data_IF_223955839963
#
_entry.id   IF_223955839963
#
_cell.length_a   1.000
_cell.length_b   1.000
_cell.length_c   1.000
_cell.angle_alpha   90.00
_cell.angle_beta   90.00
_cell.angle_gamma   90.00
#
_symmetry.space_group_name_H-M   'P 1'
#
loop_
_entity.id
_entity.type
_entity.pdbx_description
1 polymer ?
#
# COMPACT_ATOMS: atom_id res chain seq x y z
N UNK A 1 23.09 -8.37 37.04
CA UNK A 1 22.79 -8.64 35.80
C UNK A 1 22.14 -7.87 34.99
N UNK A 2 20.09 -8.49 35.63
CA UNK A 2 18.97 -7.26 35.47
C UNK A 2 19.18 -6.35 35.58
N UNK A 3 19.67 -5.28 36.30
CA UNK A 3 20.14 -3.98 36.88
C UNK A 3 20.24 -3.36 35.95
N UNK A 4 21.47 -3.61 34.78
CA UNK A 4 22.45 -3.45 34.08
C UNK A 4 21.49 -2.88 32.94
N UNK A 5 20.71 -3.97 32.24
CA UNK A 5 20.53 -4.09 31.15
C UNK A 5 18.93 -3.02 31.37
N UNK A 6 18.30 -2.64 32.46
CA UNK A 6 17.24 -1.64 32.72
C UNK A 6 18.33 0.06 33.02
N UNK A 7 18.94 -0.32 33.46
CA UNK A 7 19.71 1.01 33.16
C UNK A 7 20.15 1.81 32.13
N UNK A 8 21.04 0.58 31.37
CA UNK A 8 21.29 0.17 29.95
C UNK A 8 19.81 1.35 29.00
N UNK A 9 18.89 0.29 29.09
CA UNK A 9 17.58 0.75 28.40
C UNK A 9 16.98 2.49 29.30
N UNK A 10 17.26 2.63 29.75
CA UNK A 10 16.93 3.57 30.78
C UNK A 10 17.57 5.15 30.15
N UNK A 11 18.88 4.77 30.30
CA UNK A 11 19.66 5.57 29.94
C UNK A 11 19.81 5.90 28.37
N UNK A 12 19.65 4.83 27.38
CA UNK A 12 19.81 4.78 26.29
C UNK A 12 17.99 5.67 25.65
N UNK A 13 16.97 5.62 26.26
CA UNK A 13 16.09 6.41 25.93
C UNK A 13 15.90 7.89 26.40
N UNK A 14 16.50 7.98 27.39
CA UNK A 14 17.59 8.80 28.09
C UNK A 14 18.11 10.02 27.31
N UNK A 15 19.15 9.59 26.40
CA UNK A 15 20.17 9.96 25.22
C UNK A 15 19.48 9.68 23.74
N UNK A 16 17.88 8.81 23.85
CA UNK A 16 17.78 9.05 22.53
C UNK A 16 16.63 10.46 22.51
N UNK A 17 16.57 11.35 23.29
CA UNK A 17 16.14 12.97 23.08
C UNK A 17 17.15 13.64 22.70
N UNK A 18 17.69 13.17 21.49
CA UNK A 18 18.47 13.77 20.61
C UNK A 18 17.04 14.12 20.21
N UNK A 19 16.59 15.67 20.57
CA UNK A 19 15.83 17.08 20.42
C UNK A 19 16.24 17.18 18.56
N UNK A 20 14.64 16.85 17.94
CA UNK A 20 14.13 16.83 17.06
C UNK A 20 14.20 18.20 16.03
N UNK A 21 15.49 18.29 15.53
CA UNK A 21 16.39 19.90 14.71
C UNK A 21 16.04 19.72 13.78
N UNK A 22 14.96 20.46 12.90
CA UNK A 22 15.54 20.69 10.94
C UNK A 22 16.47 21.66 11.37
N UNK A 23 16.99 21.43 9.59
CA UNK A 23 18.05 22.54 9.62
C UNK A 23 17.11 24.25 9.41
N UNK A 24 18.37 24.73 9.63
CA UNK A 24 17.63 26.29 9.82
C UNK A 24 17.21 26.51 8.26
N UNK A 25 17.79 26.01 7.43
CA UNK A 25 16.92 26.77 6.06
C UNK A 25 15.52 25.88 5.51
N UNK A 26 15.52 25.03 6.19
CA UNK A 26 13.95 24.26 6.12
C UNK A 26 13.30 24.48 7.13
N UNK A 27 13.76 25.26 8.58
CA UNK A 27 12.71 25.92 9.44
C UNK A 27 11.95 27.60 8.75
N UNK A 28 13.09 28.13 8.16
CA UNK A 28 13.17 29.48 7.30
C UNK A 28 12.12 29.38 6.15
N UNK A 29 12.16 28.38 5.36
CA UNK A 29 11.20 28.39 4.36
C UNK A 29 9.92 27.60 5.10
N UNK A 30 9.81 26.36 6.27
CA UNK A 30 8.42 26.86 6.51
C UNK A 30 7.81 27.78 7.06
N UNK A 31 8.67 28.28 7.78
CA UNK A 31 7.87 29.98 9.18
C UNK A 31 7.69 30.71 7.82
N UNK A 32 8.04 30.63 6.62
CA UNK A 32 7.85 31.89 5.37
C UNK A 32 6.68 30.97 4.32
N UNK A 33 6.28 29.95 4.37
CA UNK A 33 5.23 29.33 3.91
C UNK A 33 5.75 28.80 2.49
N UNK A 34 7.26 29.08 2.27
CA UNK A 34 7.43 28.90 0.55
C UNK A 34 8.03 27.24 0.27
N UNK A 35 7.72 26.11 1.12
CA UNK A 35 7.58 24.93 0.60
C UNK A 35 6.61 25.02 -0.47
N UNK A 36 7.31 23.82 -1.34
CA UNK A 36 6.14 23.77 -2.45
C UNK A 36 4.84 22.42 -2.19
N UNK A 37 4.83 22.19 -1.24
CA UNK A 37 4.01 21.23 -0.58
C UNK A 37 3.33 21.67 0.50
N UNK A 38 1.67 21.36 0.81
CA UNK A 38 1.54 21.35 2.36
C UNK A 38 1.34 20.58 3.17
N UNK A 39 1.77 19.07 2.84
CA UNK A 39 1.78 17.90 3.95
C UNK A 39 2.58 17.22 3.13
N UNK A 40 3.04 16.01 3.68
CA UNK A 40 3.60 14.82 3.03
C UNK A 40 2.88 13.39 3.60
N UNK A 41 2.93 12.69 2.50
CA UNK A 41 2.40 11.31 3.08
C UNK A 41 3.92 10.19 2.70
N UNK A 42 3.63 8.95 3.27
CA UNK A 42 4.80 7.88 2.90
C UNK A 42 4.67 7.52 1.52
N UNK A 43 3.33 7.99 0.25
CA UNK A 43 3.81 7.58 -1.35
C UNK A 43 4.33 9.16 -1.48
N UNK A 44 4.29 10.15 -0.86
CA UNK A 44 4.88 10.96 -1.78
C UNK A 44 6.01 11.34 -1.19
N UNK A 45 6.84 10.60 0.12
CA UNK A 45 8.60 10.67 0.14
C UNK A 45 8.94 9.45 -0.13
N UNK A 46 8.08 8.34 -0.88
CA UNK A 46 9.04 7.08 -1.21
C UNK A 46 9.06 7.81 -2.63
N UNK A 47 8.15 8.50 -3.61
CA UNK A 47 8.16 8.98 -4.50
C UNK A 47 9.52 9.93 -4.78
N UNK A 48 9.45 11.04 -3.58
CA UNK A 48 10.67 11.87 -3.75
C UNK A 48 11.52 11.31 -4.10
N UNK A 49 11.89 10.01 -3.22
CA UNK A 49 13.25 9.51 -3.02
C UNK A 49 13.78 8.79 -4.02
N UNK A 50 12.50 8.36 -4.53
CA UNK A 50 12.96 7.48 -6.26
C UNK A 50 13.01 8.40 -7.16
N UNK A 51 12.73 9.34 -7.32
CA UNK A 51 12.24 9.94 -8.72
C UNK A 51 11.53 11.51 -7.95
N UNK A 52 12.31 12.19 -7.84
CA UNK A 52 12.13 13.70 -7.54
C UNK A 52 11.14 14.69 -8.19
N UNK A 53 11.61 13.97 -9.74
CA UNK A 53 10.34 14.59 -11.22
C UNK A 53 9.28 13.92 -11.26
N UNK A 54 8.99 12.78 -10.77
CA UNK A 54 7.44 12.12 -10.64
C UNK A 54 6.39 12.50 -9.22
N UNK A 55 8.00 12.78 -8.02
CA UNK A 55 7.15 13.70 -6.98
C UNK A 55 6.36 15.14 -7.07
N UNK A 56 7.63 16.20 -8.15
CA UNK A 56 7.19 17.30 -8.74
C UNK A 56 5.91 17.42 -9.47
N UNK A 57 5.39 16.31 -10.38
CA UNK A 57 4.61 16.54 -11.07
C UNK A 57 3.39 15.80 -10.50
N UNK A 58 3.44 14.49 -9.78
CA UNK A 58 2.15 14.60 -9.26
C UNK A 58 1.94 15.45 -7.73
N UNK A 59 2.74 15.56 -7.02
CA UNK A 59 2.66 16.15 -5.71
C UNK A 59 2.68 18.15 -5.32
N UNK A 60 3.43 18.50 -6.48
CA UNK A 60 3.70 20.18 -6.73
C UNK A 60 2.69 20.53 -7.92
N UNK A 61 2.70 19.72 -9.13
CA UNK A 61 1.87 20.49 -10.23
C UNK A 61 0.51 19.75 -9.91
N UNK A 62 0.16 18.45 -9.02
CA UNK A 62 -1.28 18.36 -9.15
C UNK A 62 -1.38 17.18 -10.28
N UNK A 63 -0.33 16.72 -11.19
CA UNK A 63 -1.07 15.97 -12.25
C UNK A 63 -0.17 14.73 -11.98
N UNK A 64 -1.23 13.93 -11.77
CA UNK A 64 -1.35 12.15 -11.59
C UNK A 64 -1.43 11.84 -12.65
N UNK A 65 -0.64 10.31 -12.86
CA UNK A 65 -0.80 9.73 -14.12
C UNK A 65 -2.44 8.98 -14.07
N UNK A 66 -2.98 9.28 -14.91
CA UNK A 66 -4.19 8.76 -14.65
C UNK A 66 -4.94 7.17 -15.16
N UNK A 67 -3.40 6.32 -15.51
CA UNK A 67 -3.46 5.19 -15.54
C UNK A 67 -3.51 3.79 -14.38
N UNK A 68 -3.78 2.87 -14.51
CA UNK A 68 -3.95 2.29 -13.30
C UNK A 68 -3.31 0.57 -13.84
N UNK A 69 -3.22 -0.15 -12.98
CA UNK A 69 -3.08 -1.85 -13.57
C UNK A 69 -4.41 -2.58 -12.86
N UNK A 70 -4.69 -3.85 -13.47
CA UNK A 70 -5.69 -4.58 -12.96
C UNK A 70 -4.82 -5.24 -11.53
N UNK A 71 -3.65 -5.19 -11.30
CA UNK A 71 -2.82 -6.21 -10.10
C UNK A 71 -3.61 -4.57 -8.83
N UNK A 72 -3.43 -3.06 -9.14
CA UNK A 72 -3.57 -2.81 -8.24
C UNK A 72 -5.06 -2.52 -8.36
N UNK A 73 -5.63 -2.69 -8.59
CA UNK A 73 -7.69 -2.80 -8.58
C UNK A 73 -7.84 -3.92 -7.82
N UNK A 74 -6.91 -4.95 -7.68
CA UNK A 74 -7.14 -6.12 -7.12
C UNK A 74 -6.84 -5.47 -5.32
N UNK A 75 -5.98 -4.87 -5.48
CA UNK A 75 -5.56 -4.69 -4.26
C UNK A 75 -6.15 -4.07 -3.52
N UNK A 76 -6.77 -3.09 -4.23
CA UNK A 76 -7.85 -1.55 -3.41
C UNK A 76 -8.96 -2.66 -3.47
N UNK A 77 -9.77 -3.50 -4.32
CA UNK A 77 -10.34 -4.04 -3.75
C UNK A 77 -10.46 -5.54 -2.36
N UNK A 78 -9.62 -5.82 -2.65
CA UNK A 78 -9.40 -6.81 -1.19
C UNK A 78 -9.18 -6.31 -0.09
N UNK A 79 -8.59 -4.69 0.00
CA UNK A 79 -8.15 -4.28 0.79
C UNK A 79 -9.98 -3.64 1.60
N UNK A 80 -10.66 -3.14 0.61
CA UNK A 80 -11.79 -3.07 1.17
C UNK A 80 -12.61 -3.70 1.57
N UNK A 81 -12.95 -4.70 1.11
CA UNK A 81 -13.64 -6.12 1.63
C UNK A 81 -12.66 -6.36 3.09
N UNK A 82 -11.28 -6.61 3.39
CA UNK A 82 -10.90 -6.76 4.87
C UNK A 82 -11.30 -5.64 5.52
N UNK A 83 -11.60 -4.44 5.16
CA UNK A 83 -11.73 -3.11 5.90
C UNK A 83 -13.60 -3.38 6.73
N UNK A 84 -13.82 -3.71 5.54
CA UNK A 84 -15.41 -4.06 5.87
C UNK A 84 -15.64 -5.14 6.86
N UNK A 85 -14.93 -6.59 6.52
CA UNK A 85 -14.81 -7.51 7.49
C UNK A 85 -14.50 -6.49 8.87
N UNK A 86 -13.13 -6.13 9.61
CA UNK A 86 -13.23 -5.99 10.22
C UNK A 86 -13.75 -4.83 11.12
N UNK A 87 -14.64 -3.65 10.03
CA UNK A 87 -15.12 -2.70 10.86
C UNK A 87 -17.00 -3.47 10.85
N UNK A 88 -17.06 -4.30 10.44
CA UNK A 88 -18.29 -5.00 10.93
C UNK A 88 -17.52 -5.74 12.37
N UNK A 89 -17.16 -6.56 12.69
CA UNK A 89 -16.36 -7.09 13.81
C UNK A 89 -16.23 -6.56 14.69
N UNK A 90 -15.57 -4.88 14.79
CA UNK A 90 -15.52 -4.21 16.00
C UNK A 90 -16.77 -3.34 16.17
N UNK A 91 -17.28 -2.92 15.56
CA UNK A 91 -18.71 -2.29 15.39
C UNK A 91 -19.79 -3.48 16.14
N UNK A 92 -20.14 -4.42 15.54
CA UNK A 92 -21.39 -5.28 16.00
C UNK A 92 -20.75 -6.47 16.69
N UNK A 93 -19.35 -7.12 16.50
CA UNK A 93 -19.11 -8.21 17.15
C UNK A 93 -19.60 -9.62 16.10
N UNK A 94 -19.85 -9.09 15.11
CA UNK A 94 -20.26 -9.84 13.90
C UNK A 94 -19.20 -10.06 12.55
N UNK A 95 -19.08 -11.55 12.96
CA UNK A 95 -18.40 -12.30 11.83
C UNK A 95 -18.55 -12.05 10.61
N UNK A 96 -18.66 -11.51 9.59
CA UNK A 96 -18.92 -11.80 8.19
C UNK A 96 -18.83 -13.39 7.62
N UNK A 97 -19.85 -13.55 7.16
CA UNK A 97 -19.22 -15.08 5.96
C UNK A 97 -18.73 -14.98 5.06
N UNK A 98 -17.87 -15.33 4.50
CA UNK A 98 -16.85 -15.44 3.76
C UNK A 98 -17.59 -15.26 2.49
N UNK A 99 -18.46 -15.49 1.95
CA UNK A 99 -19.44 -15.38 0.58
C UNK A 99 -19.80 -13.55 0.38
N UNK A 100 -20.09 -12.97 1.96
CA UNK A 100 -20.46 -12.14 1.75
C UNK A 100 -19.31 -11.16 1.73
N UNK A 101 -17.85 -11.23 2.41
CA UNK A 101 -16.71 -10.21 2.44
C UNK A 101 -16.53 -10.59 0.43
N UNK A 102 -16.36 -11.48 0.24
CA UNK A 102 -16.25 -11.67 -1.53
C UNK A 102 -16.82 -11.08 -2.17
N UNK A 103 -18.27 -10.84 -2.07
CA UNK A 103 -19.15 -10.23 -3.01
C UNK A 103 -19.04 -8.40 -2.53
N UNK A 104 -18.24 -8.36 -1.61
CA UNK A 104 -17.78 -6.76 -1.03
C UNK A 104 -16.39 -6.74 -1.98
N UNK A 105 -15.59 -7.52 -2.20
CA UNK A 105 -14.23 -7.20 -2.73
C UNK A 105 -14.48 -7.82 -4.29
N UNK A 106 -15.48 -8.01 -4.83
CA UNK A 106 -15.87 -8.03 -6.38
C UNK A 106 -16.88 -6.65 -6.85
N UNK A 107 -17.69 -6.35 -6.10
CA UNK A 107 -18.25 -5.15 -6.03
C UNK A 107 -17.43 -3.75 -5.91
N UNK A 108 -16.61 -3.74 -5.25
CA UNK A 108 -15.56 -2.79 -5.30
C UNK A 108 -14.55 -2.72 -6.53
N UNK A 109 -13.99 -4.25 -6.69
CA UNK A 109 -13.56 -3.87 -7.95
C UNK A 109 -14.18 -3.41 -9.11
N UNK A 110 -15.21 -4.05 -9.46
CA UNK A 110 -16.42 -3.82 -10.37
C UNK A 110 -16.38 -1.70 -10.21
N UNK A 111 -16.73 -1.22 -8.98
CA UNK A 111 -16.85 -0.08 -9.03
C UNK A 111 -15.48 0.41 -9.52
N UNK A 112 -14.46 0.01 -8.80
CA UNK A 112 -13.20 0.84 -9.35
C UNK A 112 -12.76 0.83 -11.20
N UNK A 113 -12.74 -0.60 -11.67
CA UNK A 113 -13.08 -0.86 -13.28
C UNK A 113 -13.47 0.77 -13.77
N UNK A 114 -15.60 0.72 -13.30
CA UNK A 114 -16.18 1.76 -13.96
C UNK A 114 -15.39 3.35 -13.61
N UNK A 115 -14.68 3.06 -12.33
CA UNK A 115 -14.31 4.62 -12.44
C UNK A 115 -13.23 5.07 -13.11
N UNK A 116 -12.33 4.20 -13.58
CA UNK A 116 -11.16 4.19 -14.80
C UNK A 116 -11.81 4.75 -15.94
N UNK A 117 -12.65 3.65 -16.71
CA UNK A 117 -13.59 3.82 -17.68
C UNK A 117 -13.77 5.17 -17.59
N UNK A 118 -15.06 5.77 -17.05
CA UNK A 118 -15.36 7.15 -16.46
C UNK A 118 -13.92 8.41 -17.00
N UNK A 119 -13.20 8.12 -16.24
CA UNK A 119 -11.57 8.85 -16.32
C UNK A 119 -11.34 8.96 -17.61
N UNK A 120 -11.13 7.44 -18.25
CA UNK A 120 -10.69 7.57 -20.07
C UNK A 120 -11.65 8.35 -20.66
N UNK A 121 -12.92 8.57 -20.77
CA UNK A 121 -13.85 9.20 -21.63
C UNK A 121 -13.76 10.52 -20.84
N UNK A 122 -13.67 10.96 -19.87
CA UNK A 122 -13.38 12.44 -19.47
C UNK A 122 -11.99 12.94 -20.84
N UNK A 123 -11.05 12.16 -20.33
CA UNK A 123 -9.46 12.66 -20.90
C UNK A 123 -9.65 12.62 -22.67
N UNK A 124 -10.85 11.82 -23.10
CA UNK A 124 -10.88 11.58 -24.59
C UNK A 124 -11.86 12.38 -24.93
N UNK A 125 -12.55 13.28 -24.18
CA UNK A 125 -13.67 14.32 -24.04
C UNK A 125 -12.93 15.70 -23.70
N UNK A 126 -11.53 16.00 -24.09
CA UNK A 126 -10.99 17.50 -23.27
C UNK A 126 -11.62 17.77 -21.98
N UNK A 127 -12.29 17.01 -21.09
CA UNK A 127 -13.27 17.85 -19.72
C UNK A 127 -12.24 17.48 -18.45
N UNK A 128 -12.24 18.56 -18.46
CA UNK A 128 -11.16 18.78 -17.12
C UNK A 128 -12.22 18.76 -15.81
N UNK A 129 -13.30 18.77 -16.03
CA UNK A 129 -14.47 19.19 -15.06
C UNK A 129 -15.09 17.73 -14.51
N UNK A 130 -14.94 16.73 -14.74
CA UNK A 130 -15.66 15.39 -14.44
C UNK A 130 -14.91 14.97 -13.15
N UNK A 131 -15.62 15.38 -12.17
CA UNK A 131 -15.50 14.98 -10.72
C UNK A 131 -16.31 13.77 -10.96
N UNK A 132 -15.51 12.94 -10.93
CA UNK A 132 -16.72 11.44 -10.42
C UNK A 132 -16.55 10.99 -9.36
N UNK A 133 -18.05 12.18 -8.73
CA UNK A 133 -18.43 11.57 -7.59
C UNK A 133 -18.58 10.36 -7.51
N UNK A 134 -18.24 9.27 -7.05
CA UNK A 134 -18.35 7.93 -6.79
C UNK A 134 -18.90 8.44 -4.97
N UNK A 135 -20.55 8.00 -5.00
CA UNK A 135 -20.68 8.20 -3.58
C UNK A 135 -20.23 7.04 -2.88
N UNK A 136 -19.77 7.65 -1.44
CA UNK A 136 -19.48 7.24 -0.72
C UNK A 136 -20.82 6.54 0.18
N UNK A 137 -20.97 5.38 -0.09
CA UNK A 137 -22.78 5.00 0.45
C UNK A 137 -22.91 3.78 0.18
N UNK A 138 -22.23 2.74 0.74
CA UNK A 138 -22.40 1.36 0.34
C UNK A 138 -22.14 0.53 1.72
N UNK A 139 -22.22 0.96 3.34
CA UNK A 139 -22.48 -0.02 4.55
C UNK A 139 -23.69 -0.71 4.42
N UNK A 140 -24.67 -0.04 3.91
CA UNK A 140 -25.76 -0.73 4.50
C UNK A 140 -26.83 -1.69 3.17
N UNK A 141 -26.41 -1.53 1.89
CA UNK A 141 -27.15 -1.88 0.69
C UNK A 141 -26.73 -3.53 0.03
N UNK A 142 -27.92 -3.89 -0.45
CA UNK A 142 -27.64 -5.05 -0.86
C UNK A 142 -27.20 -5.65 -2.18
N UNK A 143 -26.76 -6.65 -2.72
CA UNK A 143 -25.93 -6.38 -4.14
C UNK A 143 -26.71 -5.76 -4.95
N UNK A 144 -28.22 -6.57 -4.78
CA UNK A 144 -29.16 -5.62 -5.85
C UNK A 144 -29.30 -4.34 -5.50
N UNK A 145 -29.41 -3.68 -4.84
CA UNK A 145 -29.07 -2.44 -4.82
C UNK A 145 -27.94 -1.41 -5.15
N UNK A 146 -26.87 -2.02 -5.01
CA UNK A 146 -25.61 -1.39 -5.01
C UNK A 146 -25.72 -1.49 -7.21
N UNK A 147 -26.25 -2.75 -7.32
CA UNK A 147 -25.88 -3.01 -8.62
C UNK A 147 -27.32 -2.09 -9.57
N UNK A 148 -28.26 -1.73 -8.81
CA UNK A 148 -28.83 -0.63 -8.75
C UNK A 148 -29.10 0.92 -9.13
N UNK A 149 -27.88 1.13 -8.16
CA UNK A 149 -27.44 2.25 -7.86
C UNK A 149 -26.41 2.70 -8.93
N UNK A 150 -25.35 1.58 -9.37
CA UNK A 150 -24.39 1.65 -10.22
C UNK A 150 -25.39 1.76 -11.79
N UNK A 151 -26.58 1.31 -11.94
CA UNK A 151 -27.23 1.39 -13.04
C UNK A 151 -28.05 2.61 -13.39
N UNK A 152 -28.09 3.09 -12.49
CA UNK A 152 -28.40 4.65 -12.42
C UNK A 152 -27.75 5.31 -12.72
N UNK A 153 -26.08 5.65 -12.13
CA UNK A 153 -25.20 6.51 -12.41
C UNK A 153 -24.96 6.33 -13.70
N UNK A 154 -24.49 5.15 -14.51
CA UNK A 154 -24.49 4.92 -15.58
C UNK A 154 -25.51 5.65 -16.36
N UNK A 155 -26.43 5.15 -16.43
CA UNK A 155 -28.05 5.86 -16.99
C UNK A 155 -28.06 7.25 -16.94
N UNK A 156 -27.51 7.93 -16.02
CA UNK A 156 -27.69 9.33 -15.75
C UNK A 156 -26.76 9.87 -16.02
N UNK A 157 -25.25 9.59 -16.68
CA UNK A 157 -24.54 10.01 -16.80
C UNK A 157 -24.78 9.33 -18.35
N UNK A 158 -24.99 8.45 -19.09
CA UNK A 158 -25.70 8.47 -20.90
C UNK A 158 -26.68 9.29 -20.84
N UNK A 159 -27.86 9.38 -20.12
CA UNK A 159 -28.86 10.58 -20.43
C UNK A 159 -28.37 11.57 -20.82
N UNK A 160 -27.76 12.13 -20.29
CA UNK A 160 -26.98 13.11 -20.52
C UNK A 160 -26.21 13.62 -21.56
N UNK A 161 -25.53 12.84 -22.07
CA UNK A 161 -24.57 12.09 -23.12
C UNK A 161 -24.94 10.89 -24.35
N UNK A 162 -26.14 11.12 -24.44
CA UNK A 162 -26.52 9.59 -25.83
C UNK A 162 -25.57 9.54 -26.70
N UNK A 163 -24.58 10.36 -26.76
CA UNK A 163 -23.80 9.98 -28.23
C UNK A 163 -22.71 9.03 -27.91
N UNK A 164 -22.35 8.77 -26.48
CA UNK A 164 -21.48 7.82 -26.35
C UNK A 164 -22.08 6.55 -25.76
N UNK A 165 -22.91 6.15 -26.14
CA UNK A 165 -23.66 5.18 -25.56
C UNK A 165 -23.05 3.50 -26.36
N UNK A 166 -22.95 4.03 -27.53
CA UNK A 166 -22.78 2.74 -27.81
C UNK A 166 -20.91 2.31 -28.66
N UNK A 167 -20.13 2.90 -27.36
CA UNK A 167 -19.04 3.03 -28.12
C UNK A 167 -18.51 1.63 -26.85
N UNK A 168 -17.86 0.66 -27.28
CA UNK A 168 -17.74 -0.01 -25.80
C UNK A 168 -16.26 0.68 -24.78
N UNK A 169 -16.33 1.03 -23.88
CA UNK A 169 -15.18 1.47 -23.16
C UNK A 169 -14.31 0.99 -22.79
N UNK A 170 -13.31 0.84 -24.08
CA UNK A 170 -12.04 0.37 -23.96
C UNK A 170 -11.62 0.42 -22.69
N UNK A 171 -11.03 -0.95 -21.93
CA UNK A 171 -10.29 -0.22 -20.78
C UNK A 171 -8.61 0.61 -20.50
N UNK A 172 -9.10 1.78 -21.39
CA UNK A 172 -7.66 2.07 -21.84
C UNK A 172 -6.09 2.63 -20.70
N UNK A 173 -7.15 3.25 -20.14
CA UNK A 173 -6.51 3.60 -18.73
C UNK A 173 -6.02 2.20 -17.65
N UNK A 174 -6.09 1.18 -17.78
CA UNK A 174 -6.65 -0.24 -16.93
C UNK A 174 -5.26 -1.08 -17.99
N UNK A 175 -4.19 -1.12 -17.41
CA UNK A 175 -2.87 -1.67 -17.98
C UNK A 175 -3.45 -3.12 -17.26
N UNK A 176 -4.22 -3.88 -18.25
CA UNK A 176 -4.10 -5.59 -18.04
C UNK A 176 -2.58 -5.95 -18.43
N UNK A 177 -2.26 -6.73 -17.47
CA UNK A 177 -0.91 -7.52 -17.69
C UNK A 177 -1.67 -9.19 -18.11
N UNK A 178 -0.92 -9.68 -18.61
CA UNK A 178 -0.98 -11.20 -18.94
C UNK A 178 -1.05 -11.79 -17.88
N UNK A 179 -0.52 -11.65 -16.72
CA UNK A 179 -0.99 -12.87 -15.55
C UNK A 179 -1.95 -11.93 -14.62
N UNK A 180 -2.73 -10.83 -15.21
CA UNK A 180 -4.11 -10.28 -14.43
C UNK A 180 -5.43 -9.59 -15.82
N UNK A 181 -5.45 -10.51 -16.69
CA UNK A 181 -6.64 -10.30 -17.44
C UNK A 181 -8.13 -9.48 -16.19
N UNK A 182 -9.10 -9.47 -17.12
CA UNK A 182 -10.28 -8.88 -15.75
C UNK A 182 -10.64 -10.29 -15.32
N UNK A 183 -10.92 -11.29 -15.68
CA UNK A 183 -11.83 -12.24 -15.43
C UNK A 183 -10.15 -13.24 -13.86
N UNK A 184 -9.09 -13.28 -14.50
CA UNK A 184 -8.64 -13.58 -13.58
C UNK A 184 -8.05 -12.21 -12.29
N UNK A 185 -8.60 -11.40 -12.42
CA UNK A 185 -8.61 -10.75 -11.12
C UNK A 185 -9.37 -10.84 -10.26
N UNK A 186 -10.78 -11.01 -10.34
CA UNK A 186 -11.98 -11.60 -9.98
C UNK A 186 -11.97 -13.05 -9.39
N UNK A 187 -10.84 -13.51 -9.76
CA UNK A 187 -10.28 -15.12 -9.32
C UNK A 187 -9.34 -14.99 -8.04
N UNK A 188 -8.29 -13.71 -8.75
CA UNK A 188 -7.34 -13.60 -7.64
C UNK A 188 -7.93 -12.88 -6.06
N UNK A 189 -9.03 -12.04 -5.83
CA UNK A 189 -9.48 -11.30 -5.43
C UNK A 189 -10.52 -12.42 -4.37
N UNK A 190 -11.04 -13.08 -4.69
CA UNK A 190 -12.16 -14.41 -4.42
C UNK A 190 -10.94 -15.00 -3.28
N UNK A 191 -9.47 -15.78 -3.77
CA UNK A 191 -8.58 -16.20 -3.71
C UNK A 191 -7.59 -15.39 -2.31
N UNK A 192 -7.54 -14.46 -2.70
CA UNK A 192 -7.21 -13.33 -1.77
C UNK A 192 -7.78 -13.31 -0.29
N UNK A 193 -8.95 -13.09 -0.62
CA UNK A 193 -10.07 -13.03 0.55
C UNK A 193 -10.45 -14.35 1.65
N UNK A 194 -10.46 -15.45 0.73
CA UNK A 194 -10.83 -16.75 1.56
C UNK A 194 -9.21 -16.70 2.65
N UNK A 195 -8.32 -16.87 1.26
CA UNK A 195 -6.65 -17.07 2.44
C UNK A 195 -6.73 -15.80 3.53
N UNK A 196 -7.00 -15.02 3.43
CA UNK A 196 -7.11 -14.18 4.33
C UNK A 196 -8.37 -14.22 5.90
N UNK A 197 -9.00 -15.25 5.63
CA UNK A 197 -10.06 -15.47 6.52
C UNK A 197 -10.05 -16.02 6.92
N UNK A 198 -9.39 -17.66 6.37
CA UNK A 198 -9.12 -19.11 7.03
C UNK A 198 -7.74 -18.74 7.66
N UNK A 199 -7.17 -17.73 7.37
CA UNK A 199 -5.83 -17.09 8.33
C UNK A 199 -6.48 -16.57 9.59
N UNK A 200 -7.43 -15.53 9.95
CA UNK A 200 -7.74 -15.02 10.91
C UNK A 200 -9.14 -15.76 11.53
N UNK A 201 -9.35 -16.91 11.04
CA UNK A 201 -9.87 -17.86 12.06
C UNK A 201 -8.98 -19.06 12.70
N UNK A 202 -7.79 -19.30 12.37
CA UNK A 202 -6.70 -19.75 13.23
C UNK A 202 -6.26 -18.76 14.06
N UNK A 203 -6.70 -17.63 13.73
CA UNK A 203 -5.81 -16.44 15.41
C UNK A 203 -7.05 -15.43 15.94
N UNK A 204 -8.25 -15.61 16.12
CA UNK A 204 -9.71 -15.52 16.91
C UNK A 204 -8.87 -15.09 18.11
N UNK A 205 -8.61 -13.98 18.66
CA UNK A 205 -8.69 -13.33 20.09
C UNK A 205 -7.24 -13.76 20.57
N UNK A 206 -6.60 -13.89 20.00
CA UNK A 206 -5.17 -13.16 20.05
C UNK A 206 -4.88 -11.62 19.57
N UNK A 207 -5.75 -11.24 18.94
CA UNK A 207 -5.29 -9.58 18.55
C UNK A 207 -6.49 -9.11 18.64
N UNK A 208 -6.87 -8.06 19.25
CA UNK A 208 -8.17 -7.04 19.26
C UNK A 208 -8.10 -6.01 18.88
N UNK A 209 -9.11 -5.91 17.57
CA UNK A 209 -8.79 -4.68 16.42
C UNK A 209 -9.33 -3.72 17.04
N UNK A 210 -9.15 -2.29 16.45
CA UNK A 210 -9.71 -1.54 17.33
C UNK A 210 -10.16 -0.26 16.51
N UNK A 211 -9.61 0.13 15.49
CA UNK A 211 -9.70 0.75 14.34
C UNK A 211 -9.36 0.26 13.13
N UNK A 212 -10.26 0.66 12.00
CA UNK A 212 -9.65 0.62 10.85
C UNK A 212 -9.78 1.65 9.78
N UNK A 213 -9.16 1.58 8.50
CA UNK A 213 -8.50 3.11 7.46
C UNK A 213 -8.99 4.16 8.26
N UNK A 214 -7.87 3.92 9.20
CA UNK A 214 -7.73 5.49 9.95
C UNK A 214 -6.80 6.71 9.55
N UNK A 215 -7.62 7.40 8.84
CA UNK A 215 -6.86 8.65 8.58
C UNK A 215 -6.23 9.79 9.64
N UNK A 216 -5.23 9.78 9.50
CA UNK A 216 -4.31 10.71 10.37
C UNK A 216 -3.71 11.93 9.62
N UNK A 217 -3.28 12.66 10.63
CA UNK A 217 -2.73 13.84 9.65
C UNK A 217 -2.22 14.76 11.27
N UNK A 218 -0.97 14.72 11.13
CA UNK A 218 0.14 15.15 12.69
C UNK A 218 0.71 15.71 11.82
N UNK A 219 1.49 16.80 12.46
CA UNK A 219 2.77 17.72 12.63
C UNK A 219 3.42 17.44 13.87
N UNK A 220 4.37 16.85 13.47
CA UNK A 220 5.82 16.85 14.27
C UNK A 220 5.94 18.25 14.81
N UNK A 221 6.77 18.88 15.91
CA UNK A 221 7.39 19.86 16.28
C UNK A 221 8.90 19.47 16.37
N UNK A 222 9.49 20.99 15.92
CA UNK A 222 10.61 21.31 16.13
C UNK A 222 10.77 21.56 17.67
N UNK A 223 12.20 21.47 18.42
CA UNK A 223 12.34 21.79 19.08
C UNK A 223 12.39 22.88 20.21
N UNK A 224 12.11 24.29 19.13
CA UNK A 224 11.71 25.61 19.27
C UNK A 224 10.33 25.52 18.88
N UNK A 225 9.35 24.46 19.04
CA UNK A 225 8.35 24.47 18.72
C UNK A 225 7.57 25.11 17.43
N UNK A 226 8.82 25.00 16.58
CA UNK A 226 8.02 25.72 14.81
C UNK A 226 7.24 24.28 14.33
N UNK A 227 5.91 24.04 14.37
CA UNK A 227 5.60 22.83 13.52
C UNK A 227 6.22 22.64 12.06
N UNK A 228 6.09 21.13 12.10
CA UNK A 228 6.81 21.11 10.43
C UNK A 228 5.61 20.82 9.53
N UNK A 229 6.21 20.40 8.42
CA UNK A 229 4.92 20.22 7.59
C UNK A 229 3.82 18.83 8.24
N UNK A 230 2.90 19.39 8.08
CA UNK A 230 1.94 18.09 8.46
C UNK A 230 2.04 16.96 7.65
N UNK A 231 2.54 15.71 8.24
CA UNK A 231 2.23 14.63 7.88
C UNK A 231 1.00 13.84 7.92
N UNK A 232 0.65 12.93 6.40
CA UNK A 232 -0.77 12.36 6.42
C UNK A 232 -0.77 10.79 6.58
N UNK A 233 -1.50 10.09 6.92
CA UNK A 233 -1.22 8.50 6.60
C UNK A 233 -2.68 7.90 6.78
N UNK A 234 -2.69 6.75 6.04
CA UNK A 234 -4.23 6.26 5.88
C UNK A 234 -3.67 4.45 7.27
N UNK A 235 -4.00 4.57 8.20
CA UNK A 235 -3.57 3.18 8.75
C UNK A 235 -4.61 2.12 8.17
N UNK A 236 -4.72 0.79 7.98
CA UNK A 236 -5.48 -0.12 7.54
C UNK A 236 -6.07 -0.92 8.86
N UNK A 237 -5.34 -0.94 10.05
CA UNK A 237 -5.83 -1.78 11.03
C UNK A 237 -4.87 -1.52 12.40
N UNK A 238 -5.79 -0.73 13.27
CA UNK A 238 -4.57 -0.78 14.27
C UNK A 238 -5.25 -1.91 15.54
N UNK A 239 -4.75 -2.98 16.04
CA UNK A 239 -4.77 -3.56 17.07
C UNK A 239 -4.34 -3.40 18.47
N UNK A 240 -5.17 -3.75 19.81
CA UNK A 240 -4.53 -3.97 20.91
C UNK A 240 -4.04 -5.11 21.34
N UNK A 241 -2.80 -5.40 21.43
CA UNK A 241 -2.43 -6.28 22.99
C UNK A 241 -1.97 -6.29 23.57
N UNK A 242 -2.18 -6.82 24.85
CA UNK A 242 -1.76 -6.56 25.82
C UNK A 242 -1.50 -4.92 26.57
N UNK A 243 -2.39 -4.15 26.10
CA UNK A 243 -2.19 -2.92 26.20
C UNK A 243 -1.49 -2.10 25.89
N UNK A 244 -0.82 -2.69 24.57
CA UNK A 244 -0.34 -1.93 23.61
C UNK A 244 -0.55 -2.12 21.98
N UNK A 245 -0.21 -1.39 21.13
CA UNK A 245 -0.62 -0.75 19.88
C UNK A 245 0.47 -1.50 18.89
N UNK A 246 -0.74 -2.42 18.40
CA UNK A 246 0.21 -3.30 16.72
C UNK A 246 -0.55 -2.62 15.69
N UNK A 247 0.18 -2.00 15.12
CA UNK A 247 -0.18 -1.28 13.56
C UNK A 247 -0.07 -2.81 12.48
N UNK A 248 -0.99 -2.82 11.75
CA UNK A 248 -1.09 -3.74 11.00
C UNK A 248 -1.58 -3.10 9.19
N UNK A 249 -0.91 -3.68 8.36
CA UNK A 249 -1.24 -3.07 6.97
C UNK A 249 -1.25 -4.43 6.25
N UNK A 250 -2.46 -4.32 5.43
CA UNK A 250 -2.74 -5.38 4.41
C UNK A 250 -1.35 -5.49 3.07
N UNK A 251 -0.93 -6.35 2.98
CA UNK A 251 -0.46 -6.33 1.31
C UNK A 251 -0.58 -7.38 0.61
N UNK A 252 -1.28 -7.39 -0.25
CA UNK A 252 -1.64 -8.93 -1.83
C UNK A 252 -0.38 -8.68 -2.39
N UNK A 253 -0.43 -9.53 -2.24
CA UNK A 253 1.01 -10.26 -2.56
C UNK A 253 0.91 -11.49 -3.77
N UNK A 254 2.02 -11.82 -5.04
CA UNK A 254 1.85 -12.96 -5.75
C UNK A 254 3.08 -13.88 -4.92
N UNK A 255 4.08 -13.72 -4.10
CA UNK A 255 5.06 -14.01 -3.73
C UNK A 255 5.04 -13.47 -2.56
N UNK A 256 5.68 -14.47 -1.70
CA UNK A 256 5.90 -13.48 0.00
C UNK A 256 7.48 -12.77 0.05
N UNK A 257 7.72 -11.74 0.67
CA UNK A 257 8.87 -10.92 1.29
C UNK A 257 9.93 -12.59 1.63
N UNK A 258 11.04 -11.89 1.26
CA UNK A 258 12.14 -13.05 1.89
C UNK A 258 12.54 -12.02 3.43
N UNK A 259 12.83 -13.23 4.32
CA UNK A 259 11.78 -12.90 5.63
C UNK A 259 13.70 -11.95 6.02
N UNK A 260 14.74 -12.29 5.17
CA UNK A 260 16.08 -11.94 5.40
C UNK A 260 16.51 -10.94 4.62
N UNK A 261 15.69 -10.39 3.52
CA UNK A 261 15.96 -8.95 3.09
C UNK A 261 15.58 -7.86 3.89
N UNK A 262 15.88 -6.67 4.36
CA UNK A 262 15.26 -5.78 4.58
C UNK A 262 14.73 -4.95 3.21
N UNK A 263 13.11 -4.76 3.83
CA UNK A 263 12.16 -4.31 2.85
C UNK A 263 12.09 -2.84 2.93
N UNK A 264 13.22 -1.46 2.96
CA UNK A 264 13.14 -0.10 2.78
C UNK A 264 12.03 0.65 2.79
N UNK A 265 10.97 0.17 2.15
CA UNK A 265 9.62 1.27 1.97
C UNK A 265 8.76 0.47 3.09
N UNK A 266 8.70 -1.13 3.62
CA UNK A 266 7.95 -1.20 4.76
C UNK A 266 8.68 -0.07 5.95
N UNK A 267 9.99 -0.14 6.17
CA UNK A 267 10.74 0.53 7.12
C UNK A 267 10.19 1.94 7.03
N UNK A 268 10.42 2.32 6.13
CA UNK A 268 9.99 3.75 5.87
C UNK A 268 8.67 4.33 6.22
N UNK A 269 7.25 3.58 5.75
CA UNK A 269 6.00 3.29 6.48
C UNK A 269 5.93 2.82 7.91
N UNK A 270 6.87 1.77 8.68
CA UNK A 270 6.71 2.06 9.83
C UNK A 270 6.94 2.70 10.54
N UNK A 271 8.10 3.87 10.03
CA UNK A 271 8.76 4.66 10.89
C UNK A 271 7.77 6.13 11.14
N UNK A 272 7.11 6.43 9.73
CA UNK A 272 5.96 7.48 9.50
C UNK A 272 4.68 6.65 10.36
N UNK A 273 4.22 5.74 10.52
CA UNK A 273 2.92 5.44 11.21
C UNK A 273 3.41 5.23 12.66
N UNK A 274 4.09 4.53 12.99
CA UNK A 274 4.78 5.06 14.47
C UNK A 274 4.94 6.16 15.11
N UNK A 275 5.32 7.73 14.40
CA UNK A 275 4.97 8.98 14.79
C UNK A 275 3.59 9.57 14.38
N UNK A 276 2.89 9.03 13.93
CA UNK A 276 1.16 9.16 13.73
C UNK A 276 0.27 8.71 14.75
N UNK A 277 0.82 7.57 15.14
CA UNK A 277 0.29 6.67 16.19
C UNK A 277 0.58 7.07 17.26
N UNK A 278 1.91 7.23 17.96
CA UNK A 278 2.53 7.80 19.00
C UNK A 278 1.49 9.29 19.49
N UNK A 279 1.16 10.15 18.42
CA UNK A 279 1.08 11.26 18.62
C UNK A 279 -0.71 11.19 18.80
N UNK A 280 -1.50 10.40 17.82
CA UNK A 280 -2.85 10.27 18.67
C UNK A 280 -3.57 9.14 19.73
N UNK A 281 -2.13 8.18 20.01
CA UNK A 281 -2.18 7.32 21.23
C UNK A 281 -1.29 7.73 22.15
N UNK A 282 -1.14 9.02 22.44
CA UNK A 282 -0.40 9.68 23.43
C UNK A 282 -0.25 8.61 24.58
N UNK A 283 0.78 8.40 25.28
CA UNK A 283 0.68 7.55 26.41
C UNK A 283 0.40 5.79 26.34
N UNK A 284 0.55 5.35 24.78
CA UNK A 284 0.09 4.21 24.72
C UNK A 284 1.40 3.73 24.27
N UNK A 285 1.89 1.98 24.51
CA UNK A 285 3.38 2.02 23.63
C UNK A 285 2.90 1.20 23.16
N UNK A 286 3.61 1.75 21.79
CA UNK A 286 3.37 1.26 20.46
C UNK A 286 4.61 -0.38 20.50
N UNK A 287 3.93 -1.07 19.95
CA UNK A 287 5.48 -2.82 19.83
C UNK A 287 5.70 -2.82 18.56
N UNK A 288 4.61 -3.44 17.40
CA UNK A 288 4.65 -3.61 16.27
C UNK A 288 4.20 -2.69 14.93
N UNK A 289 4.97 -3.04 14.17
CA UNK A 289 4.10 -2.75 12.90
C UNK A 289 4.48 -3.97 11.93
N UNK A 290 2.76 -4.80 11.82
CA UNK A 290 2.51 -6.19 10.93
C UNK A 290 2.16 -5.89 9.22
N UNK A 291 2.71 -6.28 8.46
CA UNK A 291 2.46 -6.17 7.25
C UNK A 291 2.33 -7.63 7.21
N UNK A 292 1.13 -7.81 6.86
CA UNK A 292 0.03 -9.02 6.71
C UNK A 292 -0.21 -9.17 4.82
N UNK A 293 1.31 -10.03 4.51
CA UNK A 293 1.02 -10.52 3.45
C UNK A 293 0.31 -11.46 2.90
N UNK A 294 -0.74 -11.67 1.88
CA UNK A 294 -1.81 -12.05 1.37
C UNK A 294 -1.41 -12.42 -0.22
N UNK A 295 -1.54 -14.24 -0.41
CA UNK A 295 -1.10 -14.62 -1.75
C UNK A 295 -2.67 -14.26 -2.23
N UNK A 296 -2.59 -14.15 -3.71
CA UNK A 296 -3.79 -13.73 -4.33
C UNK A 296 -3.59 -15.28 -5.00
N UNK A 297 -3.29 -16.54 -4.70
CA UNK A 297 -3.20 -17.67 -5.18
C UNK A 297 -3.43 -18.79 -4.55
N UNK A 298 -3.87 -20.13 -5.36
CA UNK A 298 -3.57 -21.33 -4.55
C UNK A 298 -2.74 -21.50 -3.64
N UNK A 299 -2.43 -22.26 -2.65
CA UNK A 299 -0.86 -22.08 -1.84
C UNK A 299 -0.06 -23.59 -3.08
N UNK A 300 1.02 -23.19 -2.76
CA UNK A 300 1.89 -23.35 -3.37
C UNK A 300 2.38 -24.94 -2.37
N UNK A 301 3.15 -26.11 -2.73
CA UNK A 301 3.49 -26.80 -2.09
C UNK A 301 5.48 -26.73 -1.84
N UNK A 302 5.18 -26.84 -0.86
CA UNK A 302 6.93 -25.97 -0.70
C UNK A 302 7.80 -27.51 0.82
N UNK A 303 8.57 -27.87 0.22
CA UNK A 303 10.29 -28.26 1.62
C UNK A 303 9.70 -27.54 2.46
N UNK A 304 9.75 -28.14 3.64
CA UNK A 304 9.97 -27.28 5.06
C UNK A 304 11.38 -27.08 5.48
N UNK A 305 11.91 -27.20 4.65
CA UNK A 305 13.30 -27.12 4.67
C UNK A 305 14.46 -26.06 4.33
N UNK A 306 13.57 -26.17 3.14
CA UNK A 306 13.88 -25.45 1.95
C UNK A 306 12.56 -24.23 1.68
N UNK A 307 12.02 -23.73 1.81
CA UNK A 307 10.78 -23.16 1.36
C UNK A 307 10.48 -22.23 1.14
N UNK A 308 11.50 -21.92 -0.15
CA UNK A 308 11.74 -20.37 -0.95
C UNK A 308 12.48 -21.20 -2.15
N UNK A 309 12.51 -22.83 -2.50
CA UNK A 309 13.11 -23.25 -3.75
C UNK A 309 11.52 -23.18 -4.73
N UNK A 310 12.22 -23.24 -5.78
CA UNK A 310 11.30 -23.17 -6.84
C UNK A 310 11.41 -24.49 -7.46
N UNK A 311 10.53 -25.46 -7.17
CA UNK A 311 10.23 -26.86 -7.89
C UNK A 311 10.39 -27.01 -9.07
N UNK A 312 10.78 -27.44 -9.78
CA UNK A 312 10.50 -27.91 -11.13
C UNK A 312 9.90 -28.97 -11.50
N UNK A 313 9.43 -29.79 -12.20
CA UNK A 313 9.46 -31.23 -12.22
C UNK A 313 11.07 -32.01 -12.34
N UNK A 314 11.64 -31.83 -12.64
CA UNK A 314 13.33 -32.46 -12.46
C UNK A 314 13.35 -32.38 -11.07
N UNK A 315 13.03 -31.52 -10.31
CA UNK A 315 13.11 -31.06 -8.59
C UNK A 315 12.17 -32.20 -8.05
N UNK A 316 11.27 -32.32 -8.42
CA UNK A 316 10.09 -33.26 -8.00
C UNK A 316 10.47 -34.48 -7.94
N UNK A 317 11.08 -35.44 -9.21
CA UNK A 317 11.22 -36.74 -9.92
C UNK A 317 12.63 -36.91 -8.74
N UNK A 318 13.87 -35.33 -8.43
CA UNK A 318 14.91 -36.06 -7.70
C UNK A 318 14.06 -36.52 -6.63
N UNK A 319 13.65 -35.73 -5.76
CA UNK A 319 13.04 -35.88 -4.66
C UNK A 319 12.09 -37.07 -4.30
N UNK A 320 11.41 -37.50 -5.49
CA UNK A 320 10.73 -39.02 -5.61
C UNK A 320 11.72 -39.99 -5.34
N UNK A 321 12.51 -39.89 -6.42
CA UNK A 321 14.19 -40.64 -6.08
C UNK A 321 14.42 -40.87 -4.74
N UNK A 322 14.94 -39.86 -4.18
CA UNK A 322 15.66 -40.07 -2.76
C UNK A 322 14.95 -40.82 -1.83
N UNK A 323 13.86 -40.59 -1.95
CA UNK A 323 12.59 -40.51 -1.04
C UNK A 323 12.02 -42.80 -1.53
N UNK A 324 12.97 -43.10 -2.35
CA UNK A 324 11.90 -44.25 -2.77
C UNK A 324 10.71 -44.22 -3.09
N UNK A 325 10.65 -43.13 -3.76
CA UNK A 325 8.71 -43.36 -4.61
C UNK A 325 8.98 -42.94 -6.07
N UNK A 326 8.34 -44.33 -6.33
CA UNK A 326 8.17 -44.64 -7.83
C UNK A 326 7.17 -43.51 -8.57
N UNK A 327 8.17 -43.07 -10.18
CA UNK A 327 7.13 -42.35 -10.46
C UNK A 327 7.73 -42.61 -12.17
N UNK A 328 7.03 -42.40 -13.23
CA UNK A 328 6.81 -42.77 -14.69
C UNK A 328 6.87 -41.35 -15.57
N UNK A 329 7.71 -41.70 -16.83
CA UNK A 329 8.34 -40.34 -17.36
C UNK A 329 7.07 -39.59 -17.62
N UNK A 330 6.28 -39.49 -17.92
CA UNK A 330 4.83 -38.56 -18.43
C UNK A 330 3.83 -38.33 -17.74
N UNK A 331 4.51 -39.07 -15.77
CA UNK A 331 3.75 -38.50 -14.79
C UNK A 331 3.54 -36.84 -15.10
N UNK A 332 2.73 -36.37 -14.46
CA UNK A 332 2.01 -34.76 -14.16
C UNK A 332 2.76 -34.21 -13.38
N UNK A 333 3.32 -33.32 -13.33
CA UNK A 333 3.76 -32.51 -11.57
C UNK A 333 2.56 -32.79 -10.82
N UNK A 334 1.27 -32.64 -10.48
CA UNK A 334 0.21 -32.63 -9.79
C UNK A 334 0.20 -34.21 -9.25
N UNK A 335 0.71 -34.84 -9.91
CA UNK A 335 0.42 -36.54 -9.50
C UNK A 335 2.05 -36.64 -8.75
N UNK A 336 2.95 -36.13 -9.34
CA UNK A 336 4.13 -35.95 -8.33
C UNK A 336 4.20 -35.43 -6.94
N UNK A 337 3.34 -34.36 -7.20
CA UNK A 337 3.32 -33.12 -6.06
C UNK A 337 2.16 -34.30 -4.96
N UNK A 338 0.96 -34.93 -5.26
CA UNK A 338 0.24 -35.79 -4.44
C UNK A 338 0.84 -37.08 -3.89
N UNK A 339 2.22 -37.77 -4.66
CA UNK A 339 2.95 -38.28 -3.91
C UNK A 339 3.72 -37.76 -2.77
N UNK A 340 4.32 -36.93 -2.96
CA UNK A 340 5.27 -36.19 -1.85
C UNK A 340 4.71 -35.67 -0.84
N UNK A 341 3.09 -34.80 -1.20
CA UNK A 341 2.09 -34.60 0.13
C UNK A 341 1.34 -35.84 0.54
N UNK A 342 1.31 -36.93 -0.07
CA UNK A 342 0.95 -38.18 0.46
C UNK A 342 2.52 -38.92 1.69
N UNK A 343 3.43 -38.86 1.37
CA UNK A 343 4.48 -39.08 1.86
C UNK A 343 5.14 -37.99 3.00
N UNK A 344 4.16 -36.57 3.36
CA UNK A 344 4.55 -35.82 4.04
C UNK A 344 6.01 -35.10 4.03
N UNK A 345 6.33 -35.22 2.61
CA UNK A 345 7.71 -34.71 2.09
C UNK A 345 7.92 -33.54 1.90
N UNK A 346 6.35 -32.71 0.99
CA UNK A 346 5.92 -31.70 0.96
C UNK A 346 4.62 -31.35 1.81
N UNK A 347 4.76 -30.03 2.16
CA UNK A 347 3.86 -29.18 2.69
C UNK A 347 3.15 -28.61 2.28
N UNK A 348 1.73 -27.94 2.53
CA UNK A 348 0.98 -26.93 1.85
C UNK A 348 1.73 -25.41 2.78
N UNK A 349 2.29 -24.66 1.47
CA UNK A 349 3.02 -23.24 1.79
C UNK A 349 1.61 -22.43 2.61
N UNK A 350 1.91 -21.40 4.00
CA UNK A 350 0.76 -20.96 4.18
C UNK A 350 0.46 -19.50 2.88
N UNK A 351 -0.53 -19.78 3.36
CA UNK A 351 -1.39 -18.98 2.21
C UNK A 351 -1.09 -17.06 2.47
N UNK A 352 -1.11 -16.95 3.86
CA UNK A 352 -0.24 -15.65 4.57
C UNK A 352 0.87 -16.02 5.10
N UNK A 353 1.22 -14.46 5.64
CA UNK A 353 3.16 -14.72 6.35
C UNK A 353 2.50 -13.17 6.74
N UNK A 354 3.49 -13.11 8.06
CA UNK A 354 3.50 -11.90 8.88
C UNK A 354 4.55 -11.18 8.42
N UNK A 355 4.77 -10.41 7.88
CA UNK A 355 6.68 -9.36 7.47
C UNK A 355 6.05 -8.52 9.07
N UNK A 356 6.98 -8.88 10.38
CA UNK A 356 7.08 -8.02 11.42
C UNK A 356 8.32 -7.09 11.41
N UNK A 357 8.24 -5.89 12.08
CA UNK A 357 9.00 -4.83 12.39
C UNK A 357 8.74 -4.70 13.60
N UNK A 358 9.63 -5.33 14.56
CA UNK A 358 9.39 -4.89 16.17
C UNK A 358 10.12 -3.86 16.53
N UNK A 359 9.35 -2.66 16.76
CA UNK A 359 10.41 -1.64 17.34
C UNK A 359 11.03 -1.64 18.36
N UNK A 360 11.01 -2.49 19.12
CA UNK A 360 12.03 -2.34 20.12
C UNK A 360 13.46 -3.47 19.40
N UNK A 361 12.70 -4.44 19.03
CA UNK A 361 14.06 -5.21 18.62
C UNK A 361 14.78 -4.51 17.35
N UNK A 362 13.91 -3.21 16.90
CA UNK A 362 14.71 -2.48 15.64
C UNK A 362 14.21 -1.21 16.00
N UNK A 363 15.49 -0.97 16.93
CA UNK A 363 15.34 0.69 17.38
C UNK A 363 15.42 2.05 16.44
N UNK A 364 16.27 1.38 15.61
CA UNK A 364 16.78 2.01 13.98
C UNK A 364 15.46 2.85 13.08
N UNK A 365 14.38 2.01 13.30
CA UNK A 365 13.61 2.81 12.54
C UNK A 365 13.31 4.09 12.38
N UNK A 366 12.66 4.42 13.65
CA UNK A 366 12.22 5.75 14.22
C UNK A 366 13.08 6.92 14.09
N UNK A 367 14.65 6.62 14.26
CA UNK A 367 15.63 7.86 13.97
C UNK A 367 16.22 7.55 12.24
N UNK A 368 16.11 6.59 11.97
CA UNK A 368 16.10 6.46 10.50
C UNK A 368 15.23 7.22 9.54
N UNK A 369 14.15 7.35 10.15
CA UNK A 369 12.46 8.39 9.32
C UNK A 369 13.01 9.27 9.31
N UNK A 370 13.02 9.90 10.88
CA UNK A 370 13.17 11.15 11.00
C UNK A 370 14.15 11.55 10.30
N UNK A 371 15.84 11.30 10.36
CA UNK A 371 16.69 11.68 9.02
C UNK A 371 16.05 12.05 7.99
N UNK A 372 15.01 11.12 7.55
CA UNK A 372 14.73 11.10 5.79
C UNK A 372 13.64 12.43 5.76
N UNK A 373 12.94 12.52 7.37
CA UNK A 373 12.13 13.89 6.83
C UNK A 373 12.75 14.96 7.00
N UNK A 374 14.26 14.76 7.70
CA UNK A 374 15.25 16.35 8.08
C UNK A 374 15.77 16.66 6.44
N UNK A 375 16.29 15.35 5.62
CA UNK A 375 16.58 15.57 4.24
C UNK A 375 15.40 15.71 3.09
N UNK A 376 15.05 15.50 3.26
CA UNK A 376 13.37 15.95 2.57
C UNK A 376 13.30 17.58 2.47
N UNK A 377 12.60 17.70 4.12
CA UNK A 377 12.87 18.99 3.96
C UNK A 377 13.62 19.86 3.47
N UNK A 378 15.07 19.32 4.13
CA UNK A 378 16.20 20.11 3.56
C UNK A 378 16.18 20.31 2.09
N UNK A 379 15.79 19.28 1.30
CA UNK A 379 16.13 19.64 -0.17
C UNK A 379 14.86 20.19 -0.57
N UNK A 380 13.33 20.34 -0.28
CA UNK A 380 12.24 20.73 -0.87
C UNK A 380 12.47 22.42 -0.17
N UNK A 381 13.12 23.05 0.76
CA UNK A 381 13.37 24.08 1.09
C UNK A 381 14.49 24.70 0.18
N UNK A 382 15.53 23.99 -0.41
CA UNK A 382 16.54 24.59 -1.25
C UNK A 382 16.09 23.93 -2.87
N UNK A 383 15.12 23.63 -3.09
CA UNK A 383 14.12 24.13 -4.21
C UNK A 383 13.63 24.66 -4.07
N UNK A 384 12.90 25.50 -3.46
CA UNK A 384 11.86 26.63 -3.56
C UNK A 384 12.60 27.87 -3.17
N UNK A 385 13.90 28.14 -2.55
CA UNK A 385 14.29 29.41 -2.20
C UNK A 385 15.46 29.43 -2.79
N UNK A 386 16.00 28.27 -4.05
CA UNK A 386 17.32 28.91 -4.73
C UNK A 386 16.79 28.46 -6.07
N UNK A 387 15.39 27.98 -6.33
CA UNK A 387 14.68 27.73 -7.52
C UNK A 387 15.45 26.32 -8.27
N UNK A 388 15.87 25.36 -7.68
CA UNK A 388 16.35 24.34 -7.72
C UNK A 388 15.77 22.96 -8.57
N UNK A 389 16.12 22.71 -10.05
CA UNK A 389 14.86 22.16 -10.27
C UNK A 389 14.92 20.80 -9.78
N UNK A 390 13.66 19.31 -10.06
CA UNK A 390 13.45 18.15 -9.28
C UNK A 390 14.24 17.68 -10.23
N UNK A 391 15.65 17.47 -10.07
CA UNK A 391 15.82 16.44 -11.51
C UNK A 391 16.04 14.85 -10.88
N UNK A 392 15.52 13.57 -11.92
CA UNK A 392 15.36 12.47 -11.82
C UNK A 392 16.39 11.73 -11.25
N UNK A 393 16.77 10.85 -9.90
CA UNK A 393 17.86 10.32 -9.89
C UNK A 393 19.03 10.09 -11.18
N UNK A 394 20.43 10.27 -10.60
CA UNK A 394 21.07 10.26 -12.02
C UNK A 394 21.63 9.30 -12.31
N UNK A 395 21.62 8.52 -11.25
CA UNK A 395 22.01 6.94 -11.42
C UNK A 395 20.73 5.70 -12.19
N UNK A 396 19.43 6.56 -12.33
CA UNK A 396 18.11 5.59 -12.96
C UNK A 396 18.16 6.58 -14.64
N UNK A 397 18.97 7.30 -14.88
CA UNK A 397 18.92 8.21 -16.31
C UNK A 397 19.42 7.02 -17.33
N UNK A 398 20.09 5.87 -16.86
CA UNK A 398 21.15 5.12 -17.96
C UNK A 398 20.53 3.65 -18.05
N UNK A 399 19.17 3.33 -17.21
CA UNK A 399 18.17 2.45 -17.49
C UNK A 399 16.77 2.43 -17.59
N UNK A 400 16.19 3.86 -17.80
CA UNK A 400 15.25 3.71 -18.42
C UNK A 400 14.31 5.52 -19.64
N UNK A 401 14.38 5.02 -20.59
CA UNK A 401 13.98 5.83 -21.49
C UNK A 401 12.83 7.00 -21.42
N UNK A 402 11.84 6.95 -20.37
CA UNK A 402 11.41 8.04 -19.95
C UNK A 402 12.23 8.93 -19.03
N UNK A 403 13.12 8.61 -18.63
CA UNK A 403 14.34 9.16 -17.78
C UNK A 403 14.85 10.73 -18.17
N UNK A 404 15.54 10.20 -19.40
CA UNK A 404 16.49 11.16 -19.96
C UNK A 404 15.26 12.12 -21.07
N UNK A 405 14.21 11.60 -21.16
CA UNK A 405 13.05 12.96 -21.93
C UNK A 405 12.58 13.58 -20.82
N UNK A 406 12.67 13.10 -19.82
CA UNK A 406 12.14 13.87 -18.65
C UNK A 406 13.02 15.48 -18.15
N UNK A 407 14.02 14.53 -18.52
CA UNK A 407 15.46 15.59 -17.89
C UNK A 407 15.74 16.74 -19.16
N UNK A 408 15.37 16.59 -20.40
CA UNK A 408 15.47 16.85 -21.75
C UNK A 408 14.40 17.94 -21.99
N UNK A 409 13.05 17.86 -20.91
CA UNK A 409 11.82 18.48 -21.06
C UNK A 409 12.27 19.66 -20.14
N UNK A 410 12.91 19.59 -18.61
CA UNK A 410 12.86 20.02 -17.24
C UNK A 410 14.19 21.31 -18.18
N UNK A 411 15.10 20.75 -18.65
CA UNK A 411 16.26 21.69 -19.17
C UNK A 411 16.05 22.57 -20.29
N UNK A 412 15.31 22.20 -21.28
CA UNK A 412 14.69 22.83 -22.24
C UNK A 412 13.73 23.97 -22.20
N UNK A 413 13.83 24.56 -20.61
CA UNK A 413 12.56 25.60 -19.98
C UNK A 413 10.85 25.65 -20.82
N UNK A 414 10.28 24.22 -21.67
CA UNK A 414 8.92 24.41 -21.93
C UNK A 414 8.06 24.60 -21.04
N UNK A 415 7.59 25.97 -21.02
CA UNK A 415 6.68 26.31 -19.90
C UNK A 415 5.69 25.49 -19.04
N UNK A 416 5.33 24.79 -18.29
CA UNK A 416 4.15 24.21 -17.49
C UNK A 416 3.49 25.19 -17.10
N UNK A 417 2.80 26.19 -17.09
CA UNK A 417 2.05 27.01 -16.04
C UNK A 417 1.54 26.20 -14.78
N UNK A 418 1.70 26.74 -13.53
CA UNK A 418 1.17 26.08 -12.37
C UNK A 418 -0.04 26.40 -12.67
N UNK A 419 -1.23 25.66 -12.16
CA UNK A 419 -2.79 25.50 -12.05
C UNK A 419 -2.68 25.47 -10.73
N UNK A 420 -3.10 26.84 -10.61
CA UNK A 420 -3.05 27.38 -9.16
C UNK A 420 -4.56 26.52 -8.17
N UNK A 421 -5.66 26.31 -9.11
CA UNK A 421 -7.00 26.35 -8.72
C UNK A 421 -7.15 24.83 -7.83
N UNK A 422 -6.69 24.39 -8.52
CA UNK A 422 -6.57 22.61 -7.21
C UNK A 422 -6.20 21.82 -5.84
N UNK A 423 -5.17 23.40 -5.36
CA UNK A 423 -5.28 22.99 -4.17
C UNK A 423 -5.47 22.82 -2.84
N UNK A 424 -6.81 23.43 -3.52
CA UNK A 424 -7.84 23.21 -2.10
C UNK A 424 -8.69 21.96 -1.65
N UNK A 425 -8.69 20.96 -3.05
CA UNK A 425 -10.31 20.18 -3.52
C UNK A 425 -9.34 18.55 -3.20
N UNK A 426 -8.08 18.49 -3.44
CA UNK A 426 -7.34 17.43 -3.71
C UNK A 426 -7.27 16.57 -2.02
N UNK A 427 -8.74 15.87 -1.39
CA UNK A 427 -8.73 15.18 -0.41
C UNK A 427 -8.05 13.74 -0.38
N UNK A 428 -7.82 13.20 -1.92
CA UNK A 428 -7.50 11.86 -2.01
C UNK A 428 -7.06 11.71 -1.93
N UNK A 429 -6.26 10.60 -1.06
CA UNK A 429 -4.96 9.50 -0.73
C UNK A 429 -4.23 9.92 0.42
#
# INVERSE_FOLDING_TARGET
MIFYKFLFYFLFFQKMSTKFEIPEIAKEAIKNGVLPVTRLSVSAMKEFISNPRIFFKKYIMLNFDLETSGAMLVGSAVHKALEEYKKTEIESGEILPLETVQNIGLVAFRRFVNEYRIKAIAKRLERDDVEVAVPEFYGDMTDEEVLAELEKIEKKFFENKPEIENEPFEDDLIKWGATTPREKCEEQILLAIKNFLEFDEKIVGIYSPIETEKTLEASMMDDDGTPLLPFKGVVDRIDEVDGKIEIVDYKVVSKFSDANEVKGNYELQAGAYFLLISHFYAGRKIRKMRFIEILKSEPRFILPHDPDRRLLQKDLREICDEHNLGWEKYEKNSELIDKLVFAKILVEEPCVREYIIDFEENPHIVPTFETMIRVILTQLALSAMYDIPFLPNISDFFSGAESYKDFVEEMSGQNIQRDKTKADDYDGF
#
